data_IF_550630302702
#
_entry.id   IF_550630302702
#
_cell.length_a   1.000
_cell.length_b   1.000
_cell.length_c   1.000
_cell.angle_alpha   90.00
_cell.angle_beta   90.00
_cell.angle_gamma   90.00
#
_symmetry.space_group_name_H-M   'P 1'
#
loop_
_entity.id
_entity.type
_entity.pdbx_description
1 polymer ?
#
# COMPACT_ATOMS: atom_id res chain seq x y z
N UNK A 1 -13.38 4.18 31.06
CA UNK A 1 -11.93 3.94 31.85
C UNK A 1 -11.22 3.29 30.46
N UNK A 2 -9.99 3.92 30.37
CA UNK A 2 -8.58 3.05 29.68
C UNK A 2 -9.25 2.37 28.38
N UNK A 3 -9.45 3.28 27.02
CA UNK A 3 -9.14 2.55 25.84
C UNK A 3 -7.39 2.08 25.52
N UNK A 4 -6.95 0.68 25.40
CA UNK A 4 -5.36 0.67 25.45
C UNK A 4 -5.53 1.12 23.84
N UNK A 5 -5.00 2.09 23.74
CA UNK A 5 -4.45 2.87 22.60
C UNK A 5 -3.01 1.89 22.62
N UNK A 6 -3.33 0.85 21.70
CA UNK A 6 -1.80 0.28 21.19
C UNK A 6 -0.99 1.17 20.57
N UNK A 7 -0.04 1.64 21.06
CA UNK A 7 1.16 2.29 21.06
C UNK A 7 1.65 1.88 19.84
N UNK A 8 2.15 2.50 18.39
CA UNK A 8 2.67 2.03 17.54
C UNK A 8 3.87 2.18 17.86
N UNK A 9 4.74 1.33 18.90
CA UNK A 9 6.17 1.54 19.01
C UNK A 9 6.18 0.49 17.97
N UNK A 10 7.18 0.80 17.12
CA UNK A 10 8.52 0.39 16.31
C UNK A 10 9.14 0.26 16.98
N UNK A 11 9.92 -0.81 17.51
CA UNK A 11 10.69 -1.51 18.26
C UNK A 11 12.35 0.11 18.11
N UNK A 12 12.34 0.38 19.10
CA UNK A 12 12.71 1.55 18.98
C UNK A 12 14.34 1.06 19.54
N UNK A 13 14.77 0.37 18.50
CA UNK A 13 15.97 0.05 18.37
C UNK A 13 16.70 0.73 17.09
N UNK A 14 16.79 2.35 17.84
CA UNK A 14 17.15 3.53 17.12
C UNK A 14 18.85 2.68 15.91
N UNK A 15 19.35 1.94 16.50
CA UNK A 15 20.45 1.02 15.63
C UNK A 15 20.30 -0.36 14.66
N UNK A 16 18.87 -0.60 15.17
CA UNK A 16 18.83 -1.80 14.02
C UNK A 16 17.22 -1.50 12.54
N UNK A 17 18.76 -1.47 11.41
CA UNK A 17 17.89 -1.39 9.88
C UNK A 17 17.42 -2.91 9.90
N UNK A 18 16.10 -2.71 10.07
CA UNK A 18 15.13 -4.06 9.71
C UNK A 18 15.45 -4.63 8.23
N UNK A 19 15.44 -3.77 7.60
CA UNK A 19 15.22 -3.71 6.02
C UNK A 19 17.02 -5.02 5.31
N UNK A 20 18.12 -4.44 6.48
CA UNK A 20 19.04 -5.24 6.26
C UNK A 20 19.23 -6.71 7.11
N UNK A 21 18.19 -7.00 7.48
CA UNK A 21 18.03 -8.51 8.44
C UNK A 21 17.19 -9.72 7.74
N UNK A 22 18.26 -10.37 6.70
CA UNK A 22 17.27 -11.41 5.65
C UNK A 22 16.69 -12.23 6.74
N UNK A 23 16.71 -12.57 8.19
CA UNK A 23 16.25 -13.36 9.07
C UNK A 23 14.66 -12.16 9.10
N UNK A 24 14.56 -11.35 9.12
CA UNK A 24 13.85 -10.47 9.28
C UNK A 24 12.33 -10.44 8.39
N UNK A 25 11.71 -11.45 8.15
CA UNK A 25 10.39 -11.58 6.92
C UNK A 25 9.40 -10.67 7.50
N UNK A 26 8.92 -10.82 8.29
CA UNK A 26 7.68 -10.34 9.24
C UNK A 26 7.28 -9.77 10.32
N UNK A 27 6.49 -8.88 10.71
CA UNK A 27 6.23 -8.09 12.31
C UNK A 27 5.06 -8.24 11.95
N UNK A 28 4.20 -8.74 13.11
CA UNK A 28 2.60 -8.48 13.41
C UNK A 28 1.94 -8.95 11.91
N UNK A 29 2.55 -9.46 11.32
CA UNK A 29 1.53 -10.15 9.71
C UNK A 29 1.14 -11.21 9.91
N UNK A 30 -0.19 -11.07 9.81
CA UNK A 30 -0.92 -12.35 9.66
C UNK A 30 -0.36 -13.90 8.97
N UNK A 31 -1.17 -15.01 9.30
CA UNK A 31 -0.22 -16.01 8.15
C UNK A 31 -0.92 -15.67 7.19
N UNK A 32 -0.29 -16.49 5.62
CA UNK A 32 -0.73 -16.42 4.53
C UNK A 32 -2.01 -17.64 4.47
N UNK A 33 -2.72 -17.26 3.71
CA UNK A 33 -4.56 -17.92 3.68
C UNK A 33 -5.13 -17.37 2.02
N UNK A 34 -5.85 -18.26 2.23
CA UNK A 34 -6.67 -17.97 0.50
C UNK A 34 -7.77 -16.85 0.72
N UNK A 35 -7.63 -16.12 -0.66
CA UNK A 35 -8.30 -14.60 -0.54
C UNK A 35 -9.85 -15.01 0.34
N UNK A 36 -9.97 -14.31 1.37
CA UNK A 36 -11.20 -14.06 1.88
C UNK A 36 -11.78 -13.03 1.52
N UNK A 37 -13.14 -12.91 1.07
CA UNK A 37 -14.03 -11.45 0.87
C UNK A 37 -15.36 -11.97 1.91
N UNK A 38 -15.62 -10.80 2.84
CA UNK A 38 -16.40 -10.38 4.03
C UNK A 38 -17.80 -10.27 3.07
N UNK A 39 -18.82 -11.33 2.92
CA UNK A 39 -20.00 -11.27 2.30
C UNK A 39 -21.18 -10.98 3.64
N UNK A 40 -22.02 -10.79 3.63
CA UNK A 40 -23.37 -10.69 4.43
C UNK A 40 -23.95 -12.00 4.24
N UNK A 41 -23.92 -12.31 2.84
CA UNK A 41 -24.76 -13.15 2.36
C UNK A 41 -24.17 -14.11 1.03
N UNK A 42 -25.44 -15.31 1.18
CA UNK A 42 -24.46 -16.78 0.00
C UNK A 42 -24.85 -16.22 -1.12
N UNK A 43 -25.68 -15.52 -1.55
CA UNK A 43 -26.24 -14.83 -2.91
C UNK A 43 -25.26 -13.90 -3.51
N UNK A 44 -24.51 -12.96 -2.47
CA UNK A 44 -23.74 -11.98 -2.53
C UNK A 44 -22.49 -12.68 -2.82
N UNK A 45 -22.16 -13.44 -2.28
CA UNK A 45 -20.64 -14.53 -2.13
C UNK A 45 -20.57 -15.23 -4.07
N UNK A 46 -21.52 -15.64 -4.14
CA UNK A 46 -22.14 -16.30 -5.47
C UNK A 46 -21.99 -15.40 -6.39
N UNK A 47 -22.40 -14.56 -6.62
CA UNK A 47 -22.47 -13.36 -7.26
C UNK A 47 -21.00 -12.99 -7.94
N UNK A 48 -20.62 -12.00 -6.88
CA UNK A 48 -18.95 -12.40 -6.71
C UNK A 48 -18.28 -13.07 -7.62
N UNK A 49 -18.57 -14.41 -7.26
CA UNK A 49 -17.83 -15.32 -7.90
C UNK A 49 -17.94 -15.35 -9.17
N UNK A 50 -19.29 -15.36 -9.70
CA UNK A 50 -19.76 -15.56 -11.06
C UNK A 50 -19.11 -14.26 -11.43
N UNK A 51 -19.31 -12.82 -11.23
CA UNK A 51 -18.57 -11.95 -11.97
C UNK A 51 -17.36 -11.83 -12.39
N UNK A 52 -16.33 -12.51 -11.32
CA UNK A 52 -15.07 -12.94 -11.33
C UNK A 52 -14.84 -13.92 -12.67
N UNK A 53 -15.46 -14.77 -12.41
CA UNK A 53 -15.36 -16.15 -13.84
C UNK A 53 -15.69 -15.53 -15.09
N UNK A 54 -16.65 -14.17 -15.45
CA UNK A 54 -16.31 -13.69 -16.30
C UNK A 54 -16.00 -12.62 -17.04
N UNK A 55 -14.40 -12.67 -16.49
CA UNK A 55 -13.01 -12.45 -16.49
C UNK A 55 -12.26 -13.02 -17.58
N UNK A 56 -12.88 -12.74 -19.02
CA UNK A 56 -12.17 -13.47 -19.62
C UNK A 56 -10.45 -12.58 -20.46
N UNK A 57 -9.77 -13.20 -21.35
CA UNK A 57 -9.15 -12.50 -22.37
C UNK A 57 -9.66 -11.28 -23.08
N UNK A 58 -11.16 -11.16 -23.83
CA UNK A 58 -11.21 -10.28 -24.52
C UNK A 58 -11.39 -8.80 -23.37
N UNK A 59 -11.76 -8.93 -21.73
CA UNK A 59 -11.33 -8.15 -21.10
C UNK A 59 -10.23 -7.63 -21.00
N UNK A 60 -9.18 -8.16 -21.07
CA UNK A 60 -7.92 -7.93 -20.89
C UNK A 60 -7.46 -6.42 -22.51
N UNK A 61 -8.20 -7.11 -23.63
CA UNK A 61 -7.93 -5.92 -24.53
C UNK A 61 -8.74 -4.78 -24.78
N UNK A 62 -9.47 -4.48 -23.68
CA UNK A 62 -10.12 -3.06 -23.13
C UNK A 62 -9.49 -2.25 -21.71
N UNK A 63 -7.93 -3.62 -21.45
CA UNK A 63 -6.77 -2.53 -20.71
C UNK A 63 -6.63 -1.04 -21.20
N UNK A 64 -6.50 -0.01 -20.50
CA UNK A 64 -6.10 0.99 -20.91
C UNK A 64 -5.17 1.37 -20.40
N UNK A 65 -3.43 1.62 -21.74
CA UNK A 65 -2.51 1.95 -21.70
C UNK A 65 -2.05 3.53 -22.05
N UNK A 66 -3.05 4.37 -22.01
CA UNK A 66 -2.60 5.47 -22.60
C UNK A 66 -2.92 6.46 -21.05
N UNK A 67 -2.82 7.83 -20.71
CA UNK A 67 -2.56 8.85 -19.78
C UNK A 67 -4.03 8.14 -18.74
N UNK A 68 -4.82 7.90 -19.46
CA UNK A 68 -6.34 7.65 -18.93
C UNK A 68 -6.51 6.06 -18.04
N UNK A 69 -5.19 5.48 -18.04
CA UNK A 69 -5.16 4.15 -16.99
C UNK A 69 -4.60 4.12 -15.68
N UNK A 70 -4.40 5.35 -15.23
CA UNK A 70 -4.77 5.38 -13.53
C UNK A 70 -6.11 5.98 -13.77
N UNK A 71 -7.00 6.62 -14.25
CA UNK A 71 -8.28 6.66 -13.87
C UNK A 71 -9.21 5.05 -14.23
N UNK A 72 -8.92 4.34 -15.09
CA UNK A 72 -9.41 3.05 -14.76
C UNK A 72 -9.31 2.04 -14.40
N UNK A 73 -7.37 2.25 -13.67
CA UNK A 73 -7.41 1.10 -12.73
C UNK A 73 -8.35 1.68 -10.99
N UNK A 74 -8.28 2.92 -11.17
CA UNK A 74 -9.06 3.29 -9.71
C UNK A 74 -10.56 3.04 -9.73
N UNK A 75 -11.28 3.39 -11.42
CA UNK A 75 -12.88 2.38 -11.31
C UNK A 75 -12.52 0.78 -11.27
N UNK A 76 -11.35 0.29 -11.62
CA UNK A 76 -11.14 -1.54 -11.51
C UNK A 76 -11.27 -1.54 -9.82
N UNK A 77 -10.62 -0.85 -9.22
CA UNK A 77 -10.15 -0.84 -7.96
C UNK A 77 -11.83 -0.59 -7.55
N UNK A 78 -12.71 0.49 -7.37
CA UNK A 78 -13.67 0.74 -6.89
C UNK A 78 -15.10 -0.14 -7.32
N UNK A 79 -15.10 -0.90 -8.47
CA UNK A 79 -15.99 -2.23 -9.30
C UNK A 79 -15.52 -3.04 -8.37
N UNK A 80 -14.49 -3.32 -7.68
CA UNK A 80 -14.36 -4.40 -7.08
C UNK A 80 -14.94 -4.93 -5.61
N UNK A 81 -14.85 -3.42 -4.82
CA UNK A 81 -15.55 -3.63 -3.98
C UNK A 81 -17.22 -3.13 -3.65
N UNK A 82 -17.65 -3.05 -5.18
CA UNK A 82 -18.89 -2.33 -5.02
C UNK A 82 -19.46 -3.13 -4.41
N UNK A 83 -20.26 -3.04 -3.51
CA UNK A 83 -21.54 -4.12 -2.62
C UNK A 83 -21.13 -5.08 -1.96
N UNK A 84 -19.52 -4.44 -1.28
CA UNK A 84 -19.65 -5.56 -0.48
C UNK A 84 -19.34 -4.52 0.89
N UNK A 85 -20.14 -5.38 2.06
CA UNK A 85 -20.48 -4.54 3.10
C UNK A 85 -19.31 -4.26 4.01
N UNK A 86 -18.53 -5.02 4.40
CA UNK A 86 -17.03 -4.92 4.95
C UNK A 86 -16.14 -5.25 4.24
N UNK A 87 -15.95 -4.41 3.27
CA UNK A 87 -14.75 -3.97 2.59
C UNK A 87 -14.82 -2.61 2.25
N UNK A 88 -13.63 -2.14 2.34
CA UNK A 88 -13.34 -0.24 1.35
C UNK A 88 -12.42 -0.37 1.01
N UNK A 89 -12.57 0.13 -0.38
CA UNK A 89 -11.38 0.33 -1.12
C UNK A 89 -10.54 1.73 -0.74
N UNK A 90 -9.18 1.66 -0.44
CA UNK A 90 -8.06 2.31 -0.13
C UNK A 90 -7.17 3.41 -1.67
N UNK A 91 -7.74 2.60 -2.60
CA UNK A 91 -7.39 2.76 -3.72
C UNK A 91 -7.54 4.34 -3.77
N UNK A 92 -6.99 5.04 -4.58
CA UNK A 92 -7.19 6.91 -4.74
C UNK A 92 -5.90 7.91 -4.50
N UNK A 93 -5.73 8.76 -4.71
CA UNK A 93 -4.94 10.07 -4.42
C UNK A 93 -4.42 10.02 -2.99
N UNK A 94 -3.42 10.01 -2.74
CA UNK A 94 -2.67 9.65 -1.31
C UNK A 94 -1.50 11.27 -1.38
N UNK A 95 -1.41 11.53 0.25
CA UNK A 95 -0.16 12.44 -0.02
C UNK A 95 0.81 11.62 0.00
N UNK A 96 1.98 12.37 -0.92
CA UNK A 96 3.47 11.33 -1.37
C UNK A 96 4.71 12.15 -1.33
N UNK A 97 5.88 12.07 -0.77
CA UNK A 97 6.85 12.83 -0.74
C UNK A 97 7.79 11.41 -0.73
N UNK A 98 8.75 12.01 -1.49
CA UNK A 98 9.88 11.02 -2.05
C UNK A 98 11.60 12.04 -0.65
N UNK A 99 11.80 11.06 -0.22
CA UNK A 99 13.34 11.50 0.60
C UNK A 99 14.30 10.82 -0.05
N UNK A 100 15.37 11.31 -0.06
CA UNK A 100 16.69 10.74 -0.49
C UNK A 100 17.34 9.39 0.01
N UNK A 101 16.80 9.25 1.30
CA UNK A 101 16.98 8.03 2.21
C UNK A 101 16.16 7.80 3.50
N UNK A 102 16.22 6.60 3.88
CA UNK A 102 15.47 6.34 5.32
C UNK A 102 15.45 7.18 6.35
N UNK A 103 16.62 7.79 6.53
CA UNK A 103 17.16 8.80 7.31
C UNK A 103 16.65 10.26 7.45
N UNK A 104 16.23 10.54 6.35
CA UNK A 104 16.07 11.78 5.74
C UNK A 104 14.85 11.95 5.43
N UNK A 105 13.69 10.79 6.30
CA UNK A 105 12.05 11.06 6.13
C UNK A 105 11.58 12.16 7.38
N UNK A 106 10.79 12.82 7.16
CA UNK A 106 10.13 13.77 7.81
C UNK A 106 9.93 13.21 9.05
N UNK A 107 10.38 13.84 10.41
CA UNK A 107 9.93 13.25 11.49
C UNK A 107 8.86 13.12 12.00
N UNK A 108 8.55 12.14 12.88
CA UNK A 108 6.91 12.08 12.92
C UNK A 108 6.05 12.09 12.10
N UNK A 109 6.17 11.74 10.57
CA UNK A 109 4.98 11.91 9.66
C UNK A 109 4.14 11.25 9.50
N UNK A 110 4.15 10.06 10.85
CA UNK A 110 3.01 8.80 10.73
C UNK A 110 1.87 9.57 11.27
N UNK A 111 2.60 10.58 12.58
CA UNK A 111 1.63 10.74 13.44
C UNK A 111 -0.28 11.83 12.71
N UNK A 112 -1.28 11.86 13.18
CA UNK A 112 -2.51 12.23 13.45
C UNK A 112 -1.80 14.21 12.81
N UNK A 113 -1.46 14.68 13.67
CA UNK A 113 -1.26 16.30 13.62
C UNK A 113 -0.23 16.72 13.16
N UNK A 114 0.55 15.77 12.47
CA UNK A 114 1.60 15.82 11.53
C UNK A 114 0.91 16.50 9.96
N UNK A 115 1.64 17.99 9.82
CA UNK A 115 1.33 18.86 8.42
C UNK A 115 1.70 18.45 7.02
N UNK A 116 0.88 17.82 6.42
CA UNK A 116 1.05 17.34 5.09
C UNK A 116 0.75 18.33 3.74
N UNK A 117 0.43 19.44 4.02
CA UNK A 117 0.01 20.51 2.95
C UNK A 117 1.09 20.56 1.68
N UNK A 118 2.13 20.77 2.25
CA UNK A 118 2.70 20.94 1.00
C UNK A 118 3.45 19.51 0.29
N UNK A 119 3.02 18.32 0.47
CA UNK A 119 3.63 16.81 -0.25
C UNK A 119 2.64 16.79 -1.42
N UNK A 120 3.22 16.18 -2.20
CA UNK A 120 2.52 16.53 -3.71
C UNK A 120 1.18 14.94 -3.36
N UNK A 121 0.84 14.48 -4.38
CA UNK A 121 -0.52 13.86 -4.24
C UNK A 121 -0.27 12.76 -5.60
N UNK A 122 -0.48 11.33 -5.16
CA UNK A 122 0.07 10.23 -5.98
C UNK A 122 -1.30 9.16 -6.08
N UNK A 123 -1.16 8.51 -7.11
CA UNK A 123 -2.75 7.79 -7.24
C UNK A 123 -1.69 6.90 -6.91
N UNK A 124 -3.08 5.58 -5.67
CA UNK A 124 -2.61 4.68 -5.51
C UNK A 124 -3.35 3.73 -5.78
N UNK A 125 -3.00 2.22 -6.33
CA UNK A 125 -1.55 1.78 -7.06
C UNK A 125 -1.23 1.97 -8.03
N UNK A 126 0.00 2.74 -7.91
CA UNK A 126 1.54 3.16 -8.89
C UNK A 126 2.70 3.11 -8.19
N UNK A 127 3.08 2.93 -9.50
CA UNK A 127 4.90 2.92 -9.28
C UNK A 127 5.52 4.92 -9.16
N UNK A 128 5.68 5.31 -7.91
CA UNK A 128 6.07 6.48 -8.44
C UNK A 128 6.73 7.40 -9.76
N UNK A 129 7.60 6.24 -9.86
CA UNK A 129 8.75 6.82 -11.18
C UNK A 129 8.49 7.26 -12.60
N UNK A 130 6.56 6.40 -12.71
CA UNK A 130 5.87 6.99 -13.69
C UNK A 130 5.41 8.50 -13.44
N UNK A 131 5.79 8.91 -12.35
CA UNK A 131 4.57 9.88 -11.93
C UNK A 131 5.46 11.70 -11.79
N UNK A 132 6.88 11.18 -12.17
CA UNK A 132 8.16 12.20 -11.86
C UNK A 132 8.85 12.16 -10.65
N UNK A 133 8.85 11.27 -9.74
CA UNK A 133 9.55 10.72 -8.82
C UNK A 133 10.96 9.89 -9.02
N UNK A 134 11.58 10.37 -9.00
CA UNK A 134 13.38 9.73 -9.13
C UNK A 134 13.42 9.00 -11.40
N UNK A 135 14.19 8.06 -11.14
CA UNK A 135 13.82 7.56 -12.00
C UNK A 135 14.22 5.87 -12.38
N UNK A 136 13.35 5.19 -13.46
CA UNK A 136 12.55 3.84 -13.74
C UNK A 136 14.32 3.44 -13.87
N UNK A 137 14.92 2.28 -13.50
CA UNK A 137 16.23 1.43 -13.60
C UNK A 137 15.76 0.30 -14.49
N UNK A 138 16.56 -0.17 -15.08
CA UNK A 138 16.57 -1.77 -16.12
C UNK A 138 17.67 -2.54 -16.40
N UNK A 139 17.79 -3.05 -15.56
CA UNK A 139 19.42 -3.81 -15.34
C UNK A 139 18.85 -5.38 -15.77
N UNK A 140 20.06 -6.37 -16.83
CA UNK A 140 19.69 -7.30 -16.67
C UNK A 140 20.55 -8.61 -15.49
N UNK A 141 21.27 -8.18 -15.50
CA UNK A 141 21.81 -9.21 -14.43
C UNK A 141 22.69 -8.56 -12.98
N UNK A 142 23.21 -7.57 -13.84
CA UNK A 142 23.88 -6.40 -12.42
C UNK A 142 22.57 -6.07 -11.63
N UNK A 143 22.86 -5.77 -10.12
CA UNK A 143 22.15 -4.69 -9.58
C UNK A 143 22.44 -3.60 -9.70
N UNK A 144 21.32 -2.92 -9.50
CA UNK A 144 21.57 -1.21 -9.80
C UNK A 144 22.48 -0.82 -8.85
N UNK A 145 22.86 -1.63 -7.85
CA UNK A 145 23.33 -0.57 -6.56
C UNK A 145 25.02 -1.66 -5.97
N UNK A 146 25.82 -1.41 -5.10
CA UNK A 146 26.83 -2.24 -5.28
C UNK A 146 26.45 -3.37 -4.29
N UNK A 147 27.07 -4.63 -4.77
CA UNK A 147 26.55 -5.49 -4.18
C UNK A 147 28.10 -6.08 -2.86
N UNK A 148 26.89 -5.66 -1.66
CA UNK A 148 27.45 -5.98 -0.21
C UNK A 148 26.45 -6.26 0.49
N UNK A 149 25.73 -7.79 0.13
CA UNK A 149 24.77 -8.43 1.03
C UNK A 149 25.00 -8.56 2.64
N UNK A 150 24.15 -8.25 3.44
CA UNK A 150 23.04 -7.37 3.46
C UNK A 150 22.90 -6.53 3.20
N UNK A 151 23.47 -5.78 3.54
CA UNK A 151 23.85 -4.07 3.38
C UNK A 151 23.61 -3.31 1.63
N UNK A 152 22.50 -2.73 2.08
CA UNK A 152 22.14 -1.49 0.85
C UNK A 152 22.37 -0.01 0.99
N UNK A 153 22.91 0.55 -0.03
CA UNK A 153 23.12 2.08 -0.14
C UNK A 153 22.42 2.75 0.90
N UNK A 154 22.99 3.72 1.29
CA UNK A 154 22.32 4.72 2.19
C UNK A 154 21.73 5.78 1.36
N UNK A 155 22.10 6.43 0.13
CA UNK A 155 21.09 6.65 -0.43
C UNK A 155 19.87 5.55 -1.11
N UNK A 156 18.98 5.58 -0.40
CA UNK A 156 18.08 4.73 -1.14
C UNK A 156 16.40 5.44 -0.82
N UNK A 157 16.15 6.00 -2.50
CA UNK A 157 14.95 6.66 -2.33
C UNK A 157 13.50 5.86 -1.85
N UNK A 158 12.96 6.77 -0.42
CA UNK A 158 12.11 6.36 0.22
C UNK A 158 10.70 7.20 0.11
N UNK A 159 9.75 6.18 -0.28
CA UNK A 159 8.40 7.16 -0.38
C UNK A 159 7.88 6.72 0.83
N UNK A 160 6.75 8.47 1.21
CA UNK A 160 6.38 8.22 2.24
C UNK A 160 4.96 8.78 2.05
N UNK A 161 3.90 7.95 2.24
CA UNK A 161 2.79 7.66 2.09
C UNK A 161 1.40 8.21 2.79
N UNK A 162 0.88 9.25 2.96
CA UNK A 162 -0.53 9.30 3.79
C UNK A 162 -1.57 9.85 3.24
N UNK A 163 -2.76 9.12 4.05
CA UNK A 163 -3.92 9.13 3.24
C UNK A 163 -5.15 9.16 4.87
N UNK A 164 -5.95 9.73 4.63
CA UNK A 164 -7.04 10.01 5.89
C UNK A 164 -8.41 9.37 5.05
N UNK A 165 -8.53 8.55 5.88
CA UNK A 165 -9.76 7.60 6.17
C UNK A 165 -10.73 7.49 7.12
N UNK A 166 -12.19 7.46 6.77
CA UNK A 166 -13.18 7.36 7.69
C UNK A 166 -13.18 5.59 8.04
N UNK A 167 -13.64 5.02 9.28
CA UNK A 167 -14.07 3.91 8.93
C UNK A 167 -15.83 3.47 9.40
N UNK A 168 -16.15 3.07 8.75
CA UNK A 168 -17.47 3.13 8.83
C UNK A 168 -18.70 2.34 10.25
N UNK A 169 -19.12 3.03 10.53
CA UNK A 169 -19.72 2.86 11.87
C UNK A 169 -20.34 1.63 11.99
N UNK A 170 -20.83 1.33 11.10
CA UNK A 170 -21.13 -0.37 10.98
C UNK A 170 -19.87 -1.33 11.32
N UNK A 171 -18.74 -0.75 11.61
CA UNK A 171 -17.74 -1.68 11.50
C UNK A 171 -16.70 -1.50 12.81
N UNK A 172 -17.84 -0.97 14.40
CA UNK A 172 -17.30 -0.85 15.57
C UNK A 172 -18.08 -2.01 16.13
N UNK A 173 -16.85 -2.24 16.19
CA UNK A 173 -17.07 -3.73 17.36
C UNK A 173 -16.79 -5.20 17.02
N UNK A 174 -16.34 -4.73 14.98
CA UNK A 174 -16.11 -5.87 14.18
C UNK A 174 -14.68 -5.90 14.86
N UNK A 175 -13.73 -7.37 14.31
CA UNK A 175 -12.40 -7.07 13.86
C UNK A 175 -11.89 -6.09 12.25
N UNK A 176 -11.43 -5.11 12.83
CA UNK A 176 -11.22 -4.45 11.53
C UNK A 176 -9.56 -4.83 11.49
N UNK A 177 -9.25 -4.97 9.88
CA UNK A 177 -7.90 -5.41 9.42
C UNK A 177 -7.48 -3.99 8.71
N UNK A 178 -6.77 -3.85 9.35
CA UNK A 178 -5.66 -2.47 8.63
C UNK A 178 -5.11 -2.58 7.69
N UNK A 179 -4.64 -3.05 6.45
CA UNK A 179 -3.44 -3.12 5.18
C UNK A 179 -2.44 -1.83 5.12
N UNK A 180 -1.27 -1.45 6.20
CA UNK A 180 -0.65 -0.42 6.11
C UNK A 180 0.18 -0.68 4.86
N UNK A 181 0.59 -0.26 4.15
CA UNK A 181 1.53 -0.24 3.20
C UNK A 181 2.83 0.89 3.25
N UNK A 182 3.90 0.34 3.44
CA UNK A 182 4.68 1.45 3.28
C UNK A 182 6.10 0.87 2.57
N UNK A 183 5.33 1.57 1.37
CA UNK A 183 6.56 0.89 0.41
C UNK A 183 7.83 1.73 0.46
N UNK A 184 9.10 0.84 0.50
CA UNK A 184 10.42 1.00 0.50
C UNK A 184 10.78 0.59 -1.04
N UNK A 185 10.68 0.63 -1.85
CA UNK A 185 11.12 0.28 -3.17
C UNK A 185 12.75 0.37 -3.22
N UNK A 186 13.11 -0.43 -4.59
CA UNK A 186 14.48 -0.66 -4.46
C UNK A 186 14.62 -1.06 -6.00
#
# INVERSE_FOLDING_TARGET
MASLVAQLAFPSDYNRRVWEDPSFIKWRKKDAHVSLHCHDTVEGSLRYWYERNKVDFIASSSAVWNDDAVVGALDCAAFWVKGLPFVKSLSGYWKFYLAPGPTSVPMNFYDSSFEDSTWETLPVPSNWQMHGFDRPIYTNIVYPFPLDPPHVPTDNPTGCYRTVFHIPHEWKGILSFNVLVIVVDK
#
